data_IF_413231603244
#
_entry.id   IF_413231603244
#
_cell.length_a   1.000
_cell.length_b   1.000
_cell.length_c   1.000
_cell.angle_alpha   90.00
_cell.angle_beta   90.00
_cell.angle_gamma   90.00
#
_symmetry.space_group_name_H-M   'P 1'
#
loop_
_entity.id
_entity.type
_entity.pdbx_description
1 polymer ?
#
# COMPACT_ATOMS: atom_id res chain seq x y z
N UNK A 1 -27.41 17.07 -8.86
CA UNK A 1 -26.52 15.64 -8.17
C UNK A 1 -25.20 14.89 -8.51
N UNK A 2 -24.17 15.58 -8.12
CA UNK A 2 -22.61 15.55 -9.22
C UNK A 2 -21.74 15.78 -7.92
N UNK A 3 -21.81 15.18 -6.61
CA UNK A 3 -20.37 15.33 -5.65
C UNK A 3 -20.64 14.58 -4.51
N UNK A 4 -21.18 13.33 -4.95
CA UNK A 4 -21.15 11.79 -3.68
C UNK A 4 -19.85 10.95 -4.32
N UNK A 5 -19.77 10.50 -5.97
CA UNK A 5 -18.73 9.70 -6.06
C UNK A 5 -17.32 10.01 -6.00
N UNK A 6 -17.13 11.23 -5.90
CA UNK A 6 -15.40 11.76 -5.96
C UNK A 6 -14.78 11.65 -4.85
N UNK A 7 -15.52 12.31 -3.95
CA UNK A 7 -15.14 12.07 -1.69
C UNK A 7 -14.63 10.15 -1.75
N UNK A 8 -15.78 9.60 -2.61
CA UNK A 8 -15.29 7.71 -2.24
C UNK A 8 -14.11 7.26 -2.81
N UNK A 9 -13.46 7.98 -3.72
CA UNK A 9 -12.40 7.46 -4.46
C UNK A 9 -10.98 8.06 -3.44
N UNK A 10 -11.12 9.10 -3.17
CA UNK A 10 -10.63 10.01 -2.55
C UNK A 10 -10.00 9.71 -1.12
N UNK A 11 -10.91 9.21 -0.74
CA UNK A 11 -10.83 8.38 0.76
C UNK A 11 -10.10 6.95 0.55
N UNK A 12 -10.64 6.22 -0.24
CA UNK A 12 -10.04 5.01 -0.89
C UNK A 12 -8.43 4.90 -1.37
N UNK A 13 -8.01 5.92 -1.59
CA UNK A 13 -6.59 6.48 -2.41
C UNK A 13 -5.97 6.48 -1.48
N UNK A 14 -6.24 7.48 -0.08
CA UNK A 14 -5.43 8.03 0.42
C UNK A 14 -5.37 6.70 2.00
N UNK A 15 -6.77 6.55 2.26
CA UNK A 15 -6.49 5.15 3.32
C UNK A 15 -5.49 4.00 2.95
N UNK A 16 -5.27 3.51 1.42
CA UNK A 16 -4.34 2.54 0.70
C UNK A 16 -3.02 3.56 0.77
N UNK A 17 -2.54 4.23 0.52
CA UNK A 17 -1.55 5.34 1.21
C UNK A 17 -1.03 5.10 2.69
N UNK A 18 -1.77 5.58 3.43
CA UNK A 18 -1.64 5.14 4.97
C UNK A 18 -0.92 3.44 4.94
N UNK A 19 -1.78 2.69 4.32
CA UNK A 19 -1.21 1.26 5.03
C UNK A 19 0.26 1.15 4.24
N UNK A 20 0.56 1.55 3.26
CA UNK A 20 1.99 1.55 2.35
C UNK A 20 3.00 2.19 3.19
N UNK A 21 2.41 3.60 4.22
CA UNK A 21 3.54 3.52 4.80
C UNK A 21 3.87 2.83 6.10
N UNK A 22 2.44 2.32 6.98
CA UNK A 22 2.75 1.41 8.52
C UNK A 22 3.48 0.25 7.71
N UNK A 23 2.70 -0.31 6.76
CA UNK A 23 3.31 -1.81 6.25
C UNK A 23 4.87 -1.67 5.98
N UNK A 24 5.01 -0.31 5.34
CA UNK A 24 6.89 -0.33 5.09
C UNK A 24 7.72 0.44 6.57
N UNK A 25 7.00 0.93 7.64
CA UNK A 25 7.66 0.92 8.92
C UNK A 25 7.76 -0.37 9.05
N UNK A 26 6.59 -1.29 9.27
CA UNK A 26 6.71 -2.72 10.26
C UNK A 26 7.73 -3.52 9.39
N UNK A 27 7.95 -3.37 7.71
CA UNK A 27 9.15 -4.06 7.41
C UNK A 27 10.68 -3.70 7.76
N UNK A 28 10.73 -2.27 8.01
CA UNK A 28 11.65 -1.81 8.40
C UNK A 28 12.16 -2.54 9.81
N UNK A 29 11.26 -2.16 10.57
CA UNK A 29 10.87 -2.84 12.11
C UNK A 29 11.73 -4.26 12.60
N UNK A 30 11.06 -5.15 11.38
CA UNK A 30 11.21 -6.69 11.08
C UNK A 30 12.44 -6.63 10.75
N UNK A 31 13.33 -5.79 9.79
CA UNK A 31 14.44 -5.76 9.07
C UNK A 31 15.54 -5.55 10.17
N UNK A 32 15.30 -4.35 11.06
CA UNK A 32 15.71 -4.24 12.23
C UNK A 32 16.16 -5.09 13.48
N UNK A 33 15.24 -6.05 13.76
CA UNK A 33 14.77 -7.04 14.85
C UNK A 33 15.57 -7.92 14.20
N UNK A 34 15.12 -8.87 13.51
CA UNK A 34 15.15 -9.86 12.88
C UNK A 34 16.28 -10.10 11.49
N UNK A 35 16.49 -9.52 10.85
CA UNK A 35 17.36 -9.08 9.70
C UNK A 35 16.46 -9.38 8.27
N UNK A 36 17.34 -8.71 7.32
CA UNK A 36 16.48 -8.53 6.10
C UNK A 36 16.30 -9.95 5.56
N UNK A 37 16.94 -10.72 5.40
CA UNK A 37 16.59 -12.83 4.72
C UNK A 37 15.69 -13.17 6.18
N UNK A 38 15.18 -12.44 7.33
CA UNK A 38 14.13 -13.11 8.19
C UNK A 38 13.08 -13.55 7.33
N UNK A 39 12.40 -14.69 7.97
CA UNK A 39 10.97 -15.15 7.28
C UNK A 39 9.62 -13.95 7.48
N UNK A 40 10.25 -13.26 8.47
CA UNK A 40 9.85 -12.14 9.29
C UNK A 40 9.43 -10.39 8.32
N UNK A 41 10.51 -10.75 8.02
CA UNK A 41 11.03 -9.51 7.06
C UNK A 41 10.45 -9.69 5.33
N UNK A 42 10.40 -11.18 5.54
CA UNK A 42 10.29 -11.23 3.83
C UNK A 42 8.85 -11.39 3.66
N UNK A 43 7.74 -11.77 5.09
CA UNK A 43 6.80 -11.78 4.87
C UNK A 43 6.03 -10.44 4.87
N UNK A 44 6.67 -9.60 5.74
CA UNK A 44 6.28 -7.97 5.25
C UNK A 44 6.35 -7.46 4.41
N UNK A 45 7.62 -8.29 3.62
CA UNK A 45 7.94 -7.08 2.27
C UNK A 45 6.64 -8.03 1.19
N UNK A 46 6.66 -9.00 1.39
CA UNK A 46 5.71 -9.76 0.03
C UNK A 46 4.10 -8.46 0.40
N UNK A 47 3.60 -8.42 1.78
CA UNK A 47 2.53 -7.90 2.35
C UNK A 47 2.69 -6.32 1.46
N UNK A 48 3.81 -5.40 1.55
CA UNK A 48 4.10 -4.46 1.11
C UNK A 48 4.02 -4.56 -0.45
N UNK A 49 4.32 -4.91 -1.27
CA UNK A 49 4.85 -5.64 -2.48
C UNK A 49 3.28 -5.88 -2.98
N UNK A 50 1.99 -6.22 -2.65
CA UNK A 50 0.63 -6.58 -3.04
C UNK A 50 0.13 -4.91 -2.91
N UNK A 51 0.69 -4.47 -1.68
CA UNK A 51 -0.39 -2.96 -1.63
C UNK A 51 0.30 -1.86 -2.78
N UNK A 52 1.46 -1.84 -3.05
CA UNK A 52 1.84 -1.15 -4.05
C UNK A 52 1.29 -1.11 -5.28
N UNK A 53 1.42 -2.33 -5.74
CA UNK A 53 0.71 -3.34 -6.88
C UNK A 53 -0.89 -2.58 -6.79
N UNK A 54 -1.42 -2.79 -5.79
CA UNK A 54 -2.82 -1.88 -6.04
C UNK A 54 -2.85 -0.67 -6.14
N UNK A 55 -1.79 0.03 -5.70
CA UNK A 55 -2.07 1.69 -5.54
C UNK A 55 -1.65 1.71 -7.50
N UNK A 56 -0.74 1.07 -8.03
CA UNK A 56 -0.36 0.99 -9.38
C UNK A 56 -1.19 0.84 -10.57
N UNK A 57 -1.90 -0.63 -10.14
CA UNK A 57 -2.94 -0.77 -11.13
C UNK A 57 -4.37 0.30 -11.17
N UNK A 58 -4.50 0.76 -9.55
CA UNK A 58 -5.50 2.19 -9.70
C UNK A 58 -5.24 3.02 -10.71
N UNK A 59 -3.75 3.71 -10.55
CA UNK A 59 -3.30 4.49 -10.98
C UNK A 59 -3.10 4.20 -12.69
N UNK A 60 -2.77 2.78 -13.32
CA UNK A 60 -3.01 2.68 -14.70
C UNK A 60 -4.54 3.00 -15.08
N UNK A 61 -5.57 1.94 -14.07
CA UNK A 61 -6.70 2.42 -14.74
C UNK A 61 -7.57 3.74 -14.41
N UNK A 62 -7.07 4.59 -13.63
CA UNK A 62 -7.15 5.79 -13.76
C UNK A 62 -6.84 7.15 -14.94
N UNK A 63 -5.71 6.33 -15.98
CA UNK A 63 -4.83 6.55 -16.75
C UNK A 63 -5.59 6.34 -18.38
N UNK A 64 -6.54 5.14 -17.95
CA UNK A 64 -6.80 4.51 -19.45
C UNK A 64 -8.24 5.02 -19.04
N UNK A 65 -8.61 5.63 -18.46
CA UNK A 65 -10.23 6.14 -18.71
C UNK A 65 -9.97 7.90 -19.16
#
# INVERSE_FOLDING_TARGET
MRGMFDNKLIESDEHLGIKIREKRKEMLDRAMEFGIESDETLTVSQELDLLINQSLHKQIKYRMM
#
